data_IF_834137180379
#
_entry.id   IF_834137180379
#
_cell.length_a   1.000
_cell.length_b   1.000
_cell.length_c   1.000
_cell.angle_alpha   90.00
_cell.angle_beta   90.00
_cell.angle_gamma   90.00
#
_symmetry.space_group_name_H-M   'P 1'
#
loop_
_entity.id
_entity.type
_entity.pdbx_description
1 polymer ?
#
# COMPACT_ATOMS: atom_id res chain seq x y z
N UNK A 1 7.73 -13.94 -7.98
CA UNK A 1 7.14 -13.13 -8.99
C UNK A 1 8.03 -13.37 -10.05
N UNK A 2 8.96 -13.61 -10.78
CA UNK A 2 9.22 -14.50 -12.03
C UNK A 2 7.74 -15.31 -12.61
N UNK A 3 7.40 -16.57 -11.94
CA UNK A 3 6.17 -16.92 -12.20
C UNK A 3 4.98 -16.32 -12.53
N UNK A 4 4.44 -15.46 -12.07
CA UNK A 4 3.63 -14.29 -12.59
C UNK A 4 3.57 -13.85 -13.37
N UNK A 5 5.21 -13.38 -13.97
CA UNK A 5 5.90 -12.23 -14.74
C UNK A 5 5.23 -13.20 -15.88
N UNK A 6 5.80 -14.68 -16.02
CA UNK A 6 5.56 -15.97 -17.12
C UNK A 6 4.35 -15.86 -17.26
N UNK A 7 3.26 -16.32 -16.61
CA UNK A 7 1.71 -16.44 -16.60
C UNK A 7 1.18 -15.22 -17.28
N UNK A 8 1.94 -13.90 -16.78
CA UNK A 8 0.82 -12.86 -17.37
C UNK A 8 1.25 -12.65 -19.24
N UNK A 9 2.82 -13.28 -19.47
CA UNK A 9 2.95 -13.43 -20.38
C UNK A 9 2.34 -14.16 -21.50
N UNK A 10 2.07 -15.81 -20.78
CA UNK A 10 0.88 -16.40 -21.47
C UNK A 10 -0.16 -16.30 -21.43
N UNK A 11 -0.62 -15.46 -20.75
CA UNK A 11 -2.25 -15.04 -21.16
C UNK A 11 -2.23 -14.11 -22.16
N UNK A 12 -1.08 -13.06 -21.96
CA UNK A 12 -1.23 -12.12 -23.22
C UNK A 12 -0.80 -12.90 -24.56
N UNK A 13 -0.23 -13.62 -24.61
CA UNK A 13 -0.14 -14.29 -26.11
C UNK A 13 -1.19 -14.76 -26.75
N UNK A 14 -2.04 -15.83 -24.91
CA UNK A 14 -3.27 -16.30 -25.66
C UNK A 14 -4.44 -16.04 -25.99
N UNK A 15 -4.63 -13.98 -25.73
CA UNK A 15 -5.67 -13.67 -25.19
C UNK A 15 -6.02 -13.61 -27.02
N UNK A 16 -7.41 -13.38 -26.99
CA UNK A 16 -8.03 -13.31 -28.28
C UNK A 16 -7.74 -12.10 -29.06
N UNK A 17 -7.32 -11.06 -28.47
CA UNK A 17 -7.09 -9.69 -29.56
C UNK A 17 -5.65 -9.82 -29.64
N UNK A 18 -5.32 -10.43 -28.92
CA UNK A 18 -3.77 -10.55 -29.21
C UNK A 18 -3.38 -11.73 -30.53
N UNK A 19 -3.95 -12.84 -30.20
CA UNK A 19 -4.53 -14.03 -31.32
C UNK A 19 -4.45 -13.83 -32.48
N UNK A 20 -6.16 -12.95 -32.58
CA UNK A 20 -6.70 -12.15 -34.53
C UNK A 20 -5.93 -11.08 -34.39
N UNK A 21 -4.65 -10.69 -34.12
CA UNK A 21 -3.66 -9.53 -34.70
C UNK A 21 -2.30 -10.28 -35.44
N UNK A 22 -1.76 -9.21 -35.98
CA UNK A 22 -0.39 -9.66 -36.78
C UNK A 22 0.91 -9.96 -35.61
N UNK A 23 0.22 -10.15 -33.93
CA UNK A 23 1.53 -10.79 -33.43
C UNK A 23 1.82 -12.38 -32.99
N UNK A 24 0.23 -12.60 -33.36
CA UNK A 24 -0.01 -14.14 -33.35
C UNK A 24 1.39 -14.93 -34.73
N UNK A 25 1.29 -16.40 -34.24
CA UNK A 25 2.62 -17.34 -34.83
C UNK A 25 3.86 -16.67 -35.05
N UNK A 26 4.17 -15.83 -34.01
CA UNK A 26 6.13 -15.56 -34.31
C UNK A 26 5.90 -15.78 -32.29
N UNK A 27 6.95 -16.88 -32.99
CA UNK A 27 7.96 -17.27 -31.37
C UNK A 27 8.95 -15.78 -30.72
N UNK A 28 9.21 -15.03 -31.50
CA UNK A 28 10.08 -14.37 -31.23
C UNK A 28 9.64 -12.72 -31.20
N UNK A 29 9.20 -12.19 -30.39
CA UNK A 29 9.04 -10.56 -30.61
C UNK A 29 9.93 -9.36 -31.11
N UNK A 30 10.25 -8.79 -32.30
CA UNK A 30 11.10 -7.40 -32.59
C UNK A 30 10.16 -5.97 -31.89
N UNK A 31 10.68 -5.13 -32.53
CA UNK A 31 10.50 -3.75 -31.56
C UNK A 31 9.24 -3.50 -31.98
N UNK A 32 8.81 -3.94 -33.31
CA UNK A 32 7.61 -3.46 -34.27
C UNK A 32 6.05 -4.24 -33.44
N UNK A 33 6.72 -5.46 -33.24
CA UNK A 33 5.63 -6.15 -32.41
C UNK A 33 5.54 -5.93 -31.01
N UNK A 34 6.28 -5.15 -30.24
CA UNK A 34 6.16 -4.42 -29.03
C UNK A 34 5.72 -3.42 -29.04
N UNK A 35 5.56 -2.74 -30.12
CA UNK A 35 5.03 -1.17 -30.38
C UNK A 35 3.60 -1.21 -31.11
N UNK A 36 3.18 -2.54 -31.80
CA UNK A 36 1.58 -2.83 -32.21
C UNK A 36 1.02 -3.28 -30.59
N UNK A 37 1.62 -4.47 -29.61
CA UNK A 37 1.12 -4.74 -28.34
C UNK A 37 0.58 -3.90 -27.26
N UNK A 38 1.78 -2.43 -27.69
CA UNK A 38 1.49 -1.18 -27.06
C UNK A 38 0.22 -0.61 -27.13
N UNK A 39 0.18 -0.58 -28.74
CA UNK A 39 -1.26 -0.20 -29.19
C UNK A 39 -2.60 -0.91 -28.75
N UNK A 40 -2.42 -1.97 -28.64
CA UNK A 40 -3.81 -2.65 -28.28
C UNK A 40 -3.92 -2.52 -26.96
N UNK A 41 -2.63 -2.52 -26.11
CA UNK A 41 -3.47 -2.87 -24.67
C UNK A 41 -3.80 -1.30 -24.42
N UNK A 42 -3.44 -0.34 -25.12
CA UNK A 42 -3.29 1.29 -24.71
C UNK A 42 -5.26 1.17 -25.03
N UNK A 43 -5.42 0.64 -26.11
CA UNK A 43 -7.13 0.82 -26.84
C UNK A 43 -8.22 -0.14 -25.80
N UNK A 44 -7.45 -1.24 -25.61
CA UNK A 44 -7.96 -2.01 -24.27
C UNK A 44 -8.32 -1.31 -23.48
N UNK A 45 -7.16 -0.80 -22.55
CA UNK A 45 -7.49 -0.36 -21.24
C UNK A 45 -8.38 1.22 -21.54
N UNK A 46 -7.89 1.97 -22.62
CA UNK A 46 -8.41 2.88 -22.71
C UNK A 46 -10.55 2.75 -22.87
N UNK A 47 -11.37 1.74 -23.09
CA UNK A 47 -12.27 1.09 -23.05
C UNK A 47 -12.73 0.22 -22.13
N UNK A 48 -11.57 0.03 -21.23
CA UNK A 48 -12.04 -0.97 -20.07
C UNK A 48 -12.61 -0.04 -18.94
N UNK A 49 -13.90 -1.01 -18.48
CA UNK A 49 -14.43 -0.23 -17.21
C UNK A 49 -13.44 -0.43 -15.77
N UNK A 50 -12.53 -1.25 -15.71
CA UNK A 50 -11.86 -1.46 -14.61
C UNK A 50 -10.99 -0.24 -14.57
N UNK A 51 -11.09 0.68 -16.13
CA UNK A 51 -9.79 1.54 -15.92
C UNK A 51 -10.64 3.49 -16.17
N UNK A 52 -11.75 3.50 -15.02
CA UNK A 52 -12.50 4.66 -15.17
C UNK A 52 -12.30 5.41 -14.12
N UNK A 53 -12.48 7.00 -13.59
CA UNK A 53 -12.42 7.90 -13.09
C UNK A 53 -10.95 7.79 -12.60
N UNK A 54 -10.61 8.10 -11.03
CA UNK A 54 -9.06 8.33 -10.17
C UNK A 54 -8.20 6.90 -10.79
N UNK A 55 -8.86 5.75 -11.09
CA UNK A 55 -8.14 5.21 -11.45
C UNK A 55 -7.22 4.88 -12.50
N UNK A 56 -7.82 5.67 -13.71
CA UNK A 56 -7.37 6.27 -14.99
C UNK A 56 -6.36 7.37 -14.81
N UNK A 57 -6.30 8.24 -13.56
CA UNK A 57 -5.41 9.43 -13.46
C UNK A 57 -4.10 9.00 -12.58
N UNK A 58 -4.16 7.79 -12.04
CA UNK A 58 -3.47 7.30 -10.99
C UNK A 58 -2.65 6.04 -11.63
N UNK A 59 -3.48 5.10 -12.70
CA UNK A 59 -2.43 4.15 -13.20
C UNK A 59 -1.72 4.92 -14.67
N UNK A 60 -2.62 5.59 -15.48
CA UNK A 60 -2.57 5.63 -16.59
C UNK A 60 -2.74 4.36 -17.69
N UNK A 61 -3.64 4.63 -18.75
CA UNK A 61 -3.67 3.69 -19.80
C UNK A 61 -2.57 2.93 -20.76
N UNK A 62 -1.20 3.46 -21.17
CA UNK A 62 -0.01 3.90 -21.55
C UNK A 62 0.25 2.60 -20.75
N UNK A 63 1.28 1.67 -21.89
CA UNK A 63 2.52 1.08 -21.24
C UNK A 63 3.49 1.27 -22.34
N UNK A 64 4.97 1.62 -22.39
CA UNK A 64 5.80 2.00 -23.76
C UNK A 64 6.20 0.48 -24.06
N UNK A 65 6.36 0.42 -25.31
CA UNK A 65 6.80 -0.86 -26.42
C UNK A 65 8.09 -1.19 -25.44
N UNK A 66 8.89 -0.14 -24.84
CA UNK A 66 10.37 -0.78 -24.15
C UNK A 66 10.23 -1.10 -23.13
N UNK A 67 9.12 -0.79 -22.67
CA UNK A 67 8.96 -1.76 -20.78
C UNK A 67 8.09 -3.29 -21.04
N UNK A 68 7.43 -3.05 -21.88
CA UNK A 68 6.76 -4.43 -22.54
C UNK A 68 7.70 -5.38 -23.57
N UNK A 69 8.51 -5.24 -23.84
CA UNK A 69 10.08 -5.84 -24.14
C UNK A 69 11.12 -6.45 -22.76
N UNK A 70 11.17 -5.59 -22.28
CA UNK A 70 12.07 -5.81 -21.03
C UNK A 70 10.57 -6.94 -20.02
N UNK A 71 9.83 -6.59 -19.92
CA UNK A 71 8.74 -8.09 -19.17
C UNK A 71 9.06 -9.48 -20.07
N UNK A 72 8.75 -9.01 -21.33
CA UNK A 72 8.90 -10.28 -22.04
C UNK A 72 10.22 -11.16 -22.75
N UNK A 73 10.84 -10.25 -21.81
CA UNK A 73 12.76 -10.47 -22.51
C UNK A 73 13.73 -10.86 -20.77
N UNK A 74 12.50 -10.70 -20.05
CA UNK A 74 13.09 -11.22 -18.60
C UNK A 74 14.27 -10.48 -18.34
N UNK A 75 14.43 -8.67 -18.87
CA UNK A 75 15.65 -8.15 -18.48
C UNK A 75 15.04 -7.33 -17.12
N UNK A 76 13.89 -7.62 -16.20
CA UNK A 76 13.16 -7.17 -15.38
C UNK A 76 13.60 -7.78 -13.87
N UNK A 77 14.23 -9.15 -14.42
CA UNK A 77 14.66 -10.06 -13.08
C UNK A 77 16.01 -9.39 -12.36
N UNK A 78 16.75 -9.92 -13.48
CA UNK A 78 18.01 -9.54 -13.23
C UNK A 78 18.87 -8.50 -12.75
N UNK A 79 17.86 -7.14 -12.31
CA UNK A 79 18.11 -6.17 -11.87
C UNK A 79 17.29 -5.45 -10.55
N UNK A 80 16.60 -6.46 -9.77
CA UNK A 80 15.71 -6.45 -8.40
C UNK A 80 15.09 -5.17 -8.38
N UNK A 81 14.48 -4.57 -9.11
CA UNK A 81 13.74 -3.11 -9.13
C UNK A 81 12.23 -3.49 -9.31
N UNK A 82 11.64 -4.02 -7.82
CA UNK A 82 9.79 -4.10 -7.80
C UNK A 82 9.88 -2.63 -7.27
N UNK A 83 9.99 -1.69 -7.87
CA UNK A 83 9.25 -0.79 -7.78
C UNK A 83 7.72 -0.31 -8.01
N UNK A 84 7.24 0.63 -7.70
CA UNK A 84 5.78 1.12 -7.65
C UNK A 84 5.47 1.12 -9.00
N UNK A 85 6.57 1.75 -9.85
CA UNK A 85 6.39 1.62 -11.45
C UNK A 85 5.80 0.32 -11.99
N UNK A 86 6.99 -0.40 -11.95
CA UNK A 86 6.73 -1.94 -12.50
C UNK A 86 5.41 -2.94 -12.17
N UNK A 87 5.25 -2.30 -10.39
CA UNK A 87 3.73 -3.08 -10.33
C UNK A 87 2.74 -2.66 -10.70
N UNK A 88 2.43 -1.30 -11.10
CA UNK A 88 1.48 -0.70 -11.99
C UNK A 88 1.51 -0.72 -12.74
N UNK A 89 2.65 -1.10 -13.77
CA UNK A 89 2.56 -2.07 -15.18
C UNK A 89 1.87 -3.76 -14.61
N UNK A 90 2.45 -3.89 -14.16
CA UNK A 90 1.63 -5.52 -14.02
C UNK A 90 0.35 -5.11 -13.67
N UNK A 91 -0.04 -4.44 -13.02
CA UNK A 91 -1.94 -4.14 -12.73
C UNK A 91 -2.36 -3.30 -14.27
N UNK A 92 -1.51 -3.13 -14.44
CA UNK A 92 -2.45 -3.07 -16.18
C UNK A 92 -2.12 -3.95 -17.09
N UNK A 93 -1.23 -4.71 -17.43
CA UNK A 93 -1.55 -6.14 -17.67
C UNK A 93 -2.45 -7.21 -17.59
N UNK A 94 -2.88 -7.27 -16.14
CA UNK A 94 -3.81 -7.92 -15.55
C UNK A 94 -5.23 -7.59 -15.74
N UNK A 95 -5.28 -6.09 -16.18
CA UNK A 95 -6.73 -5.30 -16.48
C UNK A 95 -6.87 -5.71 -17.89
N UNK A 96 -5.52 -5.59 -18.77
CA UNK A 96 -5.85 -5.76 -20.07
C UNK A 96 -6.17 -7.26 -20.29
N UNK A 97 -6.02 -8.41 -19.66
CA UNK A 97 -6.84 -9.53 -19.35
C UNK A 97 -8.02 -9.72 -18.86
N UNK A 98 -8.44 -8.66 -18.90
CA UNK A 98 -10.23 -8.60 -18.15
C UNK A 98 -10.29 -8.87 -16.51
N UNK A 99 -8.81 -8.65 -15.70
CA UNK A 99 -9.02 -8.99 -14.01
C UNK A 99 -9.54 -7.65 -14.03
N UNK A 100 -10.13 -7.27 -12.83
CA UNK A 100 -10.13 -5.68 -11.86
C UNK A 100 -8.73 -5.44 -11.59
N UNK A 101 -7.73 -5.83 -11.36
CA UNK A 101 -6.33 -5.48 -10.66
C UNK A 101 -5.56 -6.59 -10.99
N UNK A 102 -4.12 -6.30 -11.25
CA UNK A 102 -2.96 -7.84 -10.47
C UNK A 102 -3.50 -8.80 -9.35
N UNK A 103 -3.89 -8.24 -8.16
CA UNK A 103 -4.13 -9.24 -7.51
C UNK A 103 -5.66 -10.33 -7.64
N UNK A 104 -6.64 -9.35 -8.36
CA UNK A 104 -7.47 -10.48 -9.42
C UNK A 104 -7.71 -11.83 -9.67
N UNK A 105 -6.34 -11.19 -10.67
CA UNK A 105 -5.30 -11.56 -11.88
C UNK A 105 -4.64 -13.22 -11.18
N UNK A 106 -4.01 -13.06 -9.79
CA UNK A 106 -3.33 -14.09 -8.97
C UNK A 106 -4.61 -14.73 -8.59
N UNK A 107 -5.44 -14.54 -7.88
CA UNK A 107 -6.59 -14.79 -7.13
C UNK A 107 -7.20 -15.60 -8.01
N UNK A 108 -7.95 -15.67 -9.41
CA UNK A 108 -8.51 -16.81 -10.29
C UNK A 108 -7.13 -17.43 -10.87
N UNK A 109 -5.73 -17.33 -10.97
CA UNK A 109 -4.72 -18.29 -11.22
C UNK A 109 -4.63 -19.22 -10.25
N UNK A 110 -5.04 -18.98 -8.78
CA UNK A 110 -4.72 -19.58 -7.65
C UNK A 110 -5.55 -20.83 -7.39
N UNK A 111 -6.99 -20.10 -7.90
CA UNK A 111 -8.07 -20.77 -8.22
C UNK A 111 -8.20 -22.23 -8.94
N UNK A 112 -7.70 -21.65 -10.29
CA UNK A 112 -8.00 -22.58 -11.03
C UNK A 112 -6.41 -24.07 -11.13
N UNK A 113 -5.99 -23.49 -9.63
CA UNK A 113 -5.58 -25.11 -9.66
C UNK A 113 -5.96 -26.07 -8.86
N UNK A 114 -7.43 -25.87 -8.57
CA UNK A 114 -8.40 -27.17 -7.60
C UNK A 114 -9.82 -26.78 -8.38
N UNK A 115 -10.14 -27.92 -9.13
CA UNK A 115 -10.79 -28.24 -9.92
C UNK A 115 -12.81 -28.07 -9.12
N UNK A 116 -13.20 -27.43 -9.62
CA UNK A 116 -14.76 -27.58 -9.80
C UNK A 116 -15.82 -27.73 -8.79
N UNK A 117 -16.48 -26.93 -8.69
CA UNK A 117 -18.04 -26.91 -8.81
C UNK A 117 -19.14 -25.08 -8.54
N UNK A 118 -19.76 -25.11 -9.05
CA UNK A 118 -20.24 -23.33 -9.25
C UNK A 118 -21.30 -23.36 -7.70
N UNK A 119 -21.25 -21.93 -7.43
CA UNK A 119 -22.42 -20.79 -7.78
C UNK A 119 -22.19 -19.50 -7.34
N UNK A 120 -22.09 -18.74 -7.66
CA UNK A 120 -22.33 -17.08 -7.58
C UNK A 120 -23.57 -16.44 -6.61
N UNK A 121 -23.88 -15.60 -5.93
CA UNK A 121 -22.56 -14.60 -5.23
C UNK A 121 -23.17 -14.29 -3.88
N UNK A 122 -22.25 -14.58 -2.93
CA UNK A 122 -22.38 -13.65 -1.51
C UNK A 122 -21.07 -13.82 -0.83
N UNK A 123 -20.90 -12.21 -0.63
CA UNK A 123 -19.79 -11.71 -0.26
C UNK A 123 -19.86 -12.32 1.13
N UNK A 124 -18.49 -13.51 1.24
CA UNK A 124 -18.16 -14.05 2.26
C UNK A 124 -16.66 -14.48 2.07
N UNK A 125 -15.84 -13.98 2.79
CA UNK A 125 -14.75 -13.60 3.40
C UNK A 125 -14.45 -15.23 3.37
N UNK A 126 -13.99 -16.09 3.09
CA UNK A 126 -13.20 -17.05 3.48
C UNK A 126 -11.93 -17.36 2.72
N UNK A 127 -10.73 -17.75 2.75
CA UNK A 127 -9.84 -17.60 4.57
C UNK A 127 -8.84 -18.31 4.07
N UNK A 128 -7.69 -17.75 4.03
CA UNK A 128 -6.19 -18.41 3.94
C UNK A 128 -5.98 -19.06 5.26
N UNK A 129 -5.69 -20.65 5.04
CA UNK A 129 -5.51 -20.89 5.96
C UNK A 129 -3.92 -21.66 4.99
N UNK A 130 -2.82 -21.56 5.19
CA UNK A 130 -2.04 -21.87 6.24
C UNK A 130 -0.65 -21.16 6.47
N UNK A 131 -0.76 -19.89 7.62
CA UNK A 131 0.15 -19.50 8.40
C UNK A 131 -0.50 -19.61 9.54
N UNK A 132 -0.13 -20.25 10.59
CA UNK A 132 -1.02 -20.13 11.82
C UNK A 132 -1.20 -18.89 12.70
N UNK A 133 -0.65 -17.62 12.36
CA UNK A 133 -0.90 -16.43 12.66
C UNK A 133 -2.21 -15.79 12.10
N UNK A 134 -3.55 -15.37 12.82
CA UNK A 134 -4.82 -14.92 12.33
C UNK A 134 -4.55 -13.35 12.32
N UNK A 135 -5.09 -12.84 11.14
CA UNK A 135 -5.23 -11.17 10.83
C UNK A 135 -5.84 -10.77 12.11
N UNK A 136 -5.98 -11.05 13.02
CA UNK A 136 -6.67 -10.18 14.34
C UNK A 136 -4.98 -9.63 14.61
N UNK A 137 -4.25 -10.77 15.15
CA UNK A 137 -2.63 -10.91 15.13
C UNK A 137 -1.85 -9.26 15.07
N UNK A 138 -2.14 -9.46 13.76
CA UNK A 138 -1.30 -7.92 13.00
C UNK A 138 -2.12 -6.72 13.33
N UNK A 139 -3.24 -6.73 13.31
CA UNK A 139 -4.38 -5.95 13.94
C UNK A 139 -4.15 -5.11 15.02
N UNK A 140 -3.97 -6.15 15.70
CA UNK A 140 -3.87 -6.10 17.05
C UNK A 140 -2.19 -5.08 17.23
N UNK A 141 -1.52 -5.39 16.76
CA UNK A 141 0.05 -4.77 16.98
C UNK A 141 -0.61 -3.22 16.20
N UNK A 142 -0.70 -3.52 14.77
CA UNK A 142 -0.92 -2.25 14.35
C UNK A 142 -1.86 -1.67 15.04
N UNK A 143 -3.15 -1.60 15.62
CA UNK A 143 -4.15 -1.29 17.39
C UNK A 143 -3.41 -0.67 17.76
N UNK A 144 -2.54 -1.28 18.79
CA UNK A 144 -1.98 -0.95 19.63
C UNK A 144 -1.19 0.00 19.42
N UNK A 145 -0.45 0.16 18.14
CA UNK A 145 1.13 0.92 17.81
C UNK A 145 -0.15 2.43 18.04
N UNK A 146 -1.20 2.88 17.20
CA UNK A 146 -1.67 3.79 17.22
C UNK A 146 -1.87 4.30 18.26
N UNK A 147 -2.75 3.50 19.13
CA UNK A 147 -2.97 3.69 20.94
C UNK A 147 -1.81 4.00 21.50
N UNK A 148 -0.89 3.39 21.00
CA UNK A 148 0.69 4.27 22.21
C UNK A 148 1.28 5.22 21.66
N UNK A 149 1.05 5.78 20.26
CA UNK A 149 1.25 7.22 19.81
C UNK A 149 0.50 7.82 20.25
N UNK A 150 -0.84 7.98 20.43
CA UNK A 150 -2.00 8.60 20.62
C UNK A 150 -1.65 9.11 22.71
N UNK A 151 -1.21 7.80 23.31
CA UNK A 151 -0.41 7.75 24.92
C UNK A 151 0.53 8.60 24.81
N UNK A 152 1.66 8.90 24.11
CA UNK A 152 2.76 9.30 23.78
C UNK A 152 1.57 11.24 23.33
N UNK A 153 1.50 11.27 22.50
CA UNK A 153 0.61 12.91 22.54
C UNK A 153 0.35 13.30 23.65
N UNK A 154 -0.40 12.41 24.27
CA UNK A 154 -1.01 13.13 25.76
C UNK A 154 0.26 13.09 26.37
N UNK A 155 1.81 12.89 26.84
CA UNK A 155 2.85 13.19 27.56
C UNK A 155 3.27 14.63 27.24
N UNK A 156 2.50 15.12 25.82
CA UNK A 156 3.52 16.27 25.61
C UNK A 156 3.22 17.44 26.87
N UNK A 157 4.37 18.09 26.75
CA UNK A 157 5.99 18.59 26.01
C UNK A 157 6.56 17.32 26.21
N UNK A 158 6.53 16.48 27.46
CA UNK A 158 7.26 15.65 27.66
C UNK A 158 7.75 14.63 26.74
N UNK A 159 9.20 14.12 26.11
CA UNK A 159 9.45 13.30 25.37
C UNK A 159 9.71 11.94 25.59
N UNK A 160 8.53 11.39 25.83
CA UNK A 160 9.16 9.69 26.36
C UNK A 160 7.98 8.82 25.24
N UNK A 161 8.87 8.19 24.96
CA UNK A 161 8.94 6.83 23.40
C UNK A 161 8.29 5.81 24.56
N UNK A 162 8.11 5.57 25.45
CA UNK A 162 6.90 4.81 26.31
C UNK A 162 7.37 3.43 25.97
N UNK A 163 6.08 3.10 25.64
CA UNK A 163 5.72 1.25 25.35
C UNK A 163 5.37 1.01 23.76
N UNK A 164 5.38 2.51 22.91
CA UNK A 164 5.68 2.26 21.38
C UNK A 164 6.66 1.75 20.93
N UNK A 165 7.98 1.16 21.69
CA UNK A 165 9.17 0.43 21.31
C UNK A 165 8.45 -1.08 21.22
N UNK A 166 7.50 -1.68 22.44
CA UNK A 166 6.84 -2.98 22.07
C UNK A 166 5.91 -3.03 21.07
N UNK A 167 6.02 -2.19 19.47
CA UNK A 167 5.01 -2.49 18.71
C UNK A 167 5.77 -1.95 17.33
N UNK A 168 6.52 -1.35 17.47
CA UNK A 168 7.24 -0.66 16.54
C UNK A 168 8.98 -1.18 16.89
N UNK A 169 9.47 -1.58 16.05
CA UNK A 169 11.38 -1.42 16.20
C UNK A 169 11.92 -0.18 16.58
N UNK A 170 12.83 -0.11 17.24
CA UNK A 170 13.17 1.17 18.21
C UNK A 170 14.29 1.74 16.81
N UNK A 171 15.00 0.82 15.99
CA UNK A 171 16.04 1.00 14.77
C UNK A 171 15.01 1.20 13.55
N UNK A 172 13.67 1.57 13.39
CA UNK A 172 12.90 1.59 12.19
C UNK A 172 12.79 3.27 12.36
N UNK A 173 12.56 3.50 10.36
CA UNK A 173 12.19 4.58 10.54
C UNK A 173 11.40 5.13 10.70
N UNK A 174 10.39 4.70 10.92
CA UNK A 174 8.73 5.09 11.41
C UNK A 174 9.18 5.28 13.26
N UNK A 175 9.78 4.69 13.49
CA UNK A 175 10.25 5.00 15.20
C UNK A 175 10.56 6.69 15.30
N UNK A 176 12.05 6.62 14.39
CA UNK A 176 12.85 7.93 14.09
C UNK A 176 11.86 9.20 13.91
N UNK A 177 11.21 8.68 12.72
CA UNK A 177 10.34 9.96 12.40
C UNK A 177 9.26 10.58 13.21
N UNK A 178 8.40 9.40 14.33
CA UNK A 178 7.33 9.49 15.66
C UNK A 178 8.51 10.77 16.66
N UNK A 179 10.06 10.00 16.71
CA UNK A 179 10.54 10.76 17.57
C UNK A 179 10.76 12.19 17.56
N UNK A 180 11.27 12.22 16.26
CA UNK A 180 11.82 13.25 16.06
C UNK A 180 10.21 14.37 15.82
N UNK A 181 9.34 14.03 15.50
CA UNK A 181 8.10 14.71 15.24
C UNK A 181 7.68 15.28 17.17
N UNK A 182 8.09 14.35 18.04
CA UNK A 182 7.66 14.27 19.16
C UNK A 182 8.74 15.77 19.90
N UNK A 183 9.69 15.10 19.73
CA UNK A 183 11.00 16.47 20.17
C UNK A 183 10.94 17.79 19.47
N UNK A 184 10.13 17.96 18.16
CA UNK A 184 9.61 18.81 17.93
C UNK A 184 8.49 19.60 18.30
N UNK A 185 7.59 18.90 18.44
CA UNK A 185 6.16 19.61 19.72
C UNK A 185 6.72 19.71 20.91
N UNK A 186 7.41 19.40 21.13
CA UNK A 186 7.94 19.68 22.81
C UNK A 186 8.61 21.02 22.98
N UNK A 187 9.71 21.21 21.65
CA UNK A 187 10.17 22.88 21.47
C UNK A 187 9.49 23.49 21.72
N UNK A 188 8.11 23.14 20.82
CA UNK A 188 7.09 24.13 20.45
C UNK A 188 6.00 24.24 21.95
N UNK A 189 6.32 23.52 22.93
CA UNK A 189 5.82 23.44 24.16
C UNK A 189 3.66 23.35 24.15
N UNK A 190 3.92 22.12 23.13
CA UNK A 190 2.59 21.56 22.58
C UNK A 190 1.87 21.00 23.95
N UNK A 191 0.95 20.80 24.19
CA UNK A 191 -0.16 19.87 24.84
C UNK A 191 -1.34 19.41 23.97
N UNK A 192 -1.77 18.49 24.16
CA UNK A 192 -2.92 18.14 23.57
C UNK A 192 -3.88 18.05 24.57
N UNK A 193 -4.98 18.53 23.76
CA UNK A 193 -6.74 18.98 24.21
C UNK A 193 -7.63 17.84 24.20
N UNK A 194 -7.86 17.45 25.28
CA UNK A 194 -8.43 16.11 25.79
C UNK A 194 -9.76 16.18 25.65
N UNK A 195 -9.91 17.55 26.47
CA UNK A 195 -11.28 18.10 27.05
C UNK A 195 -12.27 17.80 25.94
N UNK A 196 -13.46 17.27 26.05
CA UNK A 196 -14.95 16.96 25.20
C UNK A 196 -14.39 15.71 24.28
N UNK A 197 -13.38 14.88 24.54
CA UNK A 197 -12.95 14.30 23.53
C UNK A 197 -12.25 15.09 21.99
N UNK A 198 -11.94 16.40 21.83
CA UNK A 198 -11.23 17.34 21.13
C UNK A 198 -9.86 16.68 19.85
N UNK A 199 -9.41 15.51 20.97
CA UNK A 199 -8.39 14.64 20.49
C UNK A 199 -8.98 13.28 20.37
N UNK A 200 -9.04 12.63 19.41
CA UNK A 200 -9.13 11.22 19.00
C UNK A 200 -8.84 10.71 17.87
N UNK A 201 -9.01 9.20 17.71
CA UNK A 201 -8.63 9.00 16.94
C UNK A 201 -9.26 7.08 16.71
N UNK A 202 -9.24 7.26 15.03
CA UNK A 202 -10.10 5.73 14.83
C UNK A 202 -9.23 4.95 13.69
N UNK A 203 -8.84 3.84 13.94
CA UNK A 203 -8.03 2.64 13.29
C UNK A 203 -9.33 1.49 12.33
N UNK A 204 -9.41 1.70 11.24
CA UNK A 204 -10.85 0.80 10.60
C UNK A 204 -10.43 0.16 9.02
N UNK A 205 -11.21 -0.41 8.42
CA UNK A 205 -10.95 -1.26 7.57
C UNK A 205 -9.47 -2.12 6.85
N UNK A 206 -9.21 -2.41 8.13
CA UNK A 206 -8.02 -3.19 8.27
C UNK A 206 -8.10 -4.15 6.63
N UNK A 207 -6.87 -4.47 5.72
CA UNK A 207 -7.35 -5.53 5.18
C UNK A 207 -5.14 -6.04 5.03
N UNK A 208 -5.43 -7.54 5.27
CA UNK A 208 -3.97 -8.19 5.66
C UNK A 208 -3.83 -8.01 3.40
N UNK A 209 -2.60 -7.46 2.91
CA UNK A 209 -2.41 -7.39 1.66
C UNK A 209 -1.40 -8.78 1.37
N UNK A 210 0.05 -9.06 2.43
CA UNK A 210 0.31 -10.22 2.19
C UNK A 210 0.61 -10.55 3.58
N UNK A 211 0.99 -11.73 3.55
CA UNK A 211 2.04 -12.43 4.51
C UNK A 211 2.79 -13.38 4.04
N UNK A 212 3.91 -13.55 4.89
CA UNK A 212 5.22 -14.71 5.04
C UNK A 212 5.69 -14.81 6.15
N UNK A 213 6.55 -15.93 6.46
CA UNK A 213 7.11 -16.24 7.47
C UNK A 213 8.11 -15.25 8.51
N UNK A 214 8.33 -13.96 8.14
CA UNK A 214 8.95 -13.11 8.36
C UNK A 214 8.23 -11.70 7.83
N UNK A 215 7.44 -11.74 7.21
CA UNK A 215 6.86 -10.02 6.83
C UNK A 215 5.30 -10.48 6.59
N UNK A 216 4.70 -9.25 7.28
CA UNK A 216 3.62 -8.88 6.56
C UNK A 216 2.91 -7.61 6.49
N UNK A 217 2.29 -7.27 5.41
CA UNK A 217 1.59 -6.02 4.76
C UNK A 217 0.39 -5.92 5.50
N UNK A 218 -0.45 -4.81 6.44
CA UNK A 218 -1.32 -4.68 6.10
C UNK A 218 -1.66 -3.44 5.92
N UNK A 219 -3.04 -3.04 5.37
CA UNK A 219 -3.84 -1.52 5.07
C UNK A 219 -4.76 -1.53 6.08
N UNK A 220 -4.67 0.03 6.38
CA UNK A 220 -5.93 0.54 7.44
C UNK A 220 -6.29 1.51 6.49
N UNK A 221 -7.60 1.62 7.24
CA UNK A 221 -7.83 3.46 6.82
C UNK A 221 -7.93 4.01 8.46
N UNK A 222 -7.85 5.72 8.40
CA UNK A 222 -7.07 6.06 10.04
C UNK A 222 -8.20 7.06 10.44
N UNK A 223 -8.42 7.96 11.06
CA UNK A 223 -9.28 8.87 11.09
C UNK A 223 -8.44 9.53 12.38
N UNK A 224 -7.81 10.67 12.11
CA UNK A 224 -7.03 11.37 13.19
C UNK A 224 -7.71 12.46 13.71
N UNK A 225 -8.07 13.32 14.74
CA UNK A 225 -8.37 14.22 15.01
C UNK A 225 -7.61 14.99 16.40
N UNK A 226 -6.54 15.62 16.09
CA UNK A 226 -6.08 15.95 17.17
C UNK A 226 -6.02 17.72 17.55
N UNK A 227 -6.32 17.84 18.55
CA UNK A 227 -6.47 18.97 19.22
C UNK A 227 -4.56 19.81 19.73
N UNK A 228 -4.27 20.72 19.41
CA UNK A 228 -3.00 21.14 20.07
C UNK A 228 -3.26 22.20 20.90
N UNK A 229 -2.76 22.78 21.89
CA UNK A 229 -2.97 23.82 22.97
C UNK A 229 -1.24 24.53 23.31
N UNK A 230 -1.62 25.89 23.44
CA UNK A 230 -0.10 25.77 24.85
C UNK A 230 -0.91 25.83 25.85
N UNK A 231 0.88 26.10 26.77
CA UNK A 231 0.69 26.25 28.37
C UNK A 231 -0.30 27.03 28.56
N UNK A 232 -0.91 28.01 27.76
CA UNK A 232 -1.70 29.07 28.23
C UNK A 232 -2.91 28.68 28.16
N UNK A 233 -3.66 27.29 27.69
CA UNK A 233 -4.83 26.57 26.81
C UNK A 233 -5.30 27.21 25.44
N UNK A 234 -4.29 28.43 24.54
CA UNK A 234 -4.83 28.60 23.93
C UNK A 234 -4.69 27.66 22.48
N UNK A 235 -5.55 27.54 22.00
CA UNK A 235 -5.60 26.86 20.96
C UNK A 235 -5.10 27.00 19.49
N UNK A 236 -3.82 26.44 19.35
CA UNK A 236 -2.57 26.46 18.66
C UNK A 236 -2.69 25.90 16.91
N UNK A 237 -3.41 24.61 17.05
CA UNK A 237 -3.50 23.72 15.72
C UNK A 237 -4.26 22.49 15.77
N UNK A 238 -4.97 21.93 14.81
CA UNK A 238 -5.92 20.92 14.78
C UNK A 238 -5.06 19.97 13.68
N UNK A 239 -5.47 18.91 13.60
CA UNK A 239 -5.08 17.80 12.31
C UNK A 239 -6.51 17.40 12.38
N UNK A 240 -6.72 17.23 11.17
CA UNK A 240 -8.35 16.31 11.04
C UNK A 240 -8.14 15.56 9.60
N UNK A 241 -7.68 14.51 9.93
CA UNK A 241 -6.93 14.24 8.46
C UNK A 241 -7.86 12.28 8.70
N UNK A 242 -8.29 12.02 7.43
CA UNK A 242 -8.25 10.68 6.77
C UNK A 242 -7.79 9.83 5.94
N UNK A 243 -6.60 9.36 6.54
CA UNK A 243 -5.56 8.06 5.84
C UNK A 243 -5.66 6.88 5.42
N UNK A 244 -5.12 6.73 4.23
CA UNK A 244 -4.98 5.19 4.26
C UNK A 244 -3.69 5.02 4.32
N UNK A 245 -3.17 3.79 5.40
CA UNK A 245 -1.64 3.70 5.60
C UNK A 245 -1.42 2.32 5.64
N UNK A 246 -0.18 2.16 5.04
CA UNK A 246 0.24 0.65 4.49
C UNK A 246 1.15 0.26 5.86
N UNK A 247 1.34 -0.52 6.69
CA UNK A 247 2.27 -1.08 7.88
C UNK A 247 3.18 -2.47 6.85
N UNK A 248 4.48 -2.42 7.32
CA UNK A 248 4.84 -3.34 6.71
C UNK A 248 5.43 -3.94 8.64
N UNK A 249 4.76 -4.97 8.35
CA UNK A 249 5.34 -5.54 9.70
C UNK A 249 7.05 -6.86 9.75
N UNK A 250 7.86 -6.96 10.39
CA UNK A 250 8.75 -7.93 10.58
C UNK A 250 8.87 -9.02 11.66
N UNK A 251 8.98 -9.86 11.38
CA UNK A 251 9.34 -11.00 12.66
C UNK A 251 10.93 -11.10 12.46
N UNK A 252 11.94 -10.64 13.83
CA UNK A 252 12.66 -10.41 14.09
C UNK A 252 13.44 -11.39 15.28
N UNK A 253 13.66 -12.05 15.11
CA UNK A 253 14.25 -13.12 16.75
C UNK A 253 13.26 -13.44 17.38
N UNK A 254 11.74 -14.34 16.65
CA UNK A 254 10.59 -14.75 16.85
C UNK A 254 9.53 -13.78 17.16
N UNK A 255 9.73 -12.02 16.91
CA UNK A 255 9.08 -10.93 17.65
C UNK A 255 8.70 -10.36 16.49
N UNK A 256 7.33 -10.20 16.17
CA UNK A 256 6.54 -9.25 15.30
C UNK A 256 6.42 -7.72 15.89
N UNK A 257 6.81 -7.23 14.83
CA UNK A 257 6.58 -5.46 15.01
C UNK A 257 6.85 -4.55 14.08
N UNK A 258 6.20 -3.67 13.71
CA UNK A 258 5.96 -2.61 12.52
C UNK A 258 7.58 -2.15 12.05
N UNK A 259 8.14 -2.96 11.38
CA UNK A 259 8.97 -2.03 10.82
C UNK A 259 9.00 -0.94 10.04
N UNK A 260 8.16 -0.44 9.23
CA UNK A 260 7.86 1.06 8.40
C UNK A 260 6.37 0.94 8.44
N UNK A 261 5.78 2.40 8.12
CA UNK A 261 4.55 2.72 7.12
C UNK A 261 4.65 3.49 6.38
N UNK A 262 3.59 3.53 5.31
CA UNK A 262 3.54 4.65 4.17
C UNK A 262 2.48 5.17 4.91
N UNK A 263 2.50 6.55 5.10
CA UNK A 263 1.74 7.26 5.84
C UNK A 263 1.23 8.86 4.83
N UNK A 264 0.83 8.51 3.79
CA UNK A 264 0.85 10.00 2.91
C UNK A 264 0.51 11.39 2.96
N UNK A 265 0.09 11.05 5.07
CA UNK A 265 -0.09 12.50 5.31
C UNK A 265 1.34 12.83 5.87
N UNK A 266 2.01 11.95 5.69
CA UNK A 266 3.08 12.59 7.22
C UNK A 266 3.88 13.90 6.42
N UNK A 267 4.04 14.02 5.02
CA UNK A 267 4.34 15.59 4.61
C UNK A 267 3.87 16.91 4.20
N UNK A 268 2.36 15.99 4.88
CA UNK A 268 1.58 17.44 4.96
C UNK A 268 1.88 17.87 6.37
N UNK A 269 1.99 17.05 7.24
CA UNK A 269 2.24 17.45 8.73
C UNK A 269 3.15 18.29 8.72
N UNK A 270 4.54 17.49 8.26
CA UNK A 270 5.88 18.04 8.09
C UNK A 270 6.12 19.64 7.71
N UNK A 271 5.07 19.66 6.72
CA UNK A 271 4.91 21.10 6.18
C UNK A 271 4.71 22.15 6.64
N UNK A 272 3.64 21.44 7.16
CA UNK A 272 2.66 22.47 7.96
C UNK A 272 3.53 23.23 9.27
N UNK A 273 3.89 22.16 9.43
CA UNK A 273 5.34 22.72 10.49
C UNK A 273 5.93 24.12 10.32
N UNK A 274 6.77 23.96 8.87
CA UNK A 274 7.59 24.60 8.73
C UNK A 274 7.06 26.22 8.67
N UNK A 275 5.51 26.38 8.24
CA UNK A 275 4.53 27.39 8.30
C UNK A 275 4.58 28.19 9.66
N UNK A 276 4.19 27.47 10.45
CA UNK A 276 4.22 27.66 11.86
C UNK A 276 5.62 28.49 12.58
N UNK A 277 6.75 28.24 11.93
CA UNK A 277 7.95 28.73 12.12
C UNK A 277 8.36 29.75 11.81
N UNK A 278 7.31 30.04 10.48
CA UNK A 278 7.66 31.58 9.46
C UNK A 278 6.24 32.65 10.36
N UNK A 279 5.95 31.82 11.15
CA UNK A 279 4.40 33.30 11.71
C UNK A 279 4.69 33.64 13.27
N UNK A 280 5.94 33.06 14.08
CA UNK A 280 6.41 33.57 15.02
C UNK A 280 8.06 34.29 15.07
#
# INVERSE_FOLDING_TARGET
>A
MEKIIEKLKQEIINHDIVKNSSLFGSFQWKRAQYILLSDIIYESLSKSEFMQGSKKNDLGVSISSTTLQRIFTNNYTVNGNTDLRFLKTLDKLAIFLGYPNLNSFLLHHSKSEKTEVEKEPTETVSEIQDTNLPIHFFTEIVLNSCKEYFELLKKLPTVDMGRFSEYVFEESSVFKRIFDLHVKYSELDYHLNCENNRSNFEVYGYKLRSISEDTAVIGTKEFWNIGFVDSNGKNKYVINEVTRQLYFLRKINGVWKIWDNHNPGYDTLAADFLKTKSDI
#
